data_IF_202791904956
#
_entry.id   IF_202791904956
#
_cell.length_a   1.000
_cell.length_b   1.000
_cell.length_c   1.000
_cell.angle_alpha   90.00
_cell.angle_beta   90.00
_cell.angle_gamma   90.00
#
_symmetry.space_group_name_H-M   'P 1'
#
loop_
_entity.id
_entity.type
_entity.pdbx_description
1 polymer ?
#
# COMPACT_ATOMS: atom_id res chain seq x y z
N UNK A 1 37.30 4.73 -19.23
CA UNK A 1 36.04 4.63 -19.95
C UNK A 1 35.25 3.41 -19.23
N UNK A 2 35.62 2.29 -19.02
CA UNK A 2 35.42 1.12 -17.90
C UNK A 2 34.17 1.59 -16.98
N UNK A 3 34.19 2.50 -16.16
CA UNK A 3 33.67 2.82 -15.22
C UNK A 3 32.20 3.30 -15.17
N UNK A 4 32.27 4.00 -16.65
CA UNK A 4 30.62 4.24 -17.27
C UNK A 4 29.47 3.24 -17.67
N UNK A 5 30.11 1.78 -17.91
CA UNK A 5 29.13 0.67 -18.40
C UNK A 5 28.52 0.31 -16.62
N UNK A 6 29.49 -0.28 -15.82
CA UNK A 6 29.19 -0.59 -14.93
C UNK A 6 27.90 0.52 -13.98
N UNK A 7 27.62 2.00 -13.94
CA UNK A 7 27.20 2.22 -13.62
C UNK A 7 25.22 2.22 -14.25
N UNK A 8 25.71 1.72 -15.85
CA UNK A 8 24.32 1.77 -16.48
C UNK A 8 23.81 0.18 -16.34
N UNK A 9 24.37 -0.42 -15.68
CA UNK A 9 23.72 -1.89 -15.39
C UNK A 9 23.45 -2.01 -13.61
N UNK A 10 24.06 -0.90 -13.12
CA UNK A 10 23.44 -0.96 -11.63
C UNK A 10 21.80 -0.10 -11.38
N UNK A 11 21.55 1.16 -12.26
CA UNK A 11 20.28 1.67 -12.32
C UNK A 11 18.85 0.82 -12.45
N UNK A 12 19.14 0.28 -13.72
CA UNK A 12 17.91 -0.50 -13.56
C UNK A 12 17.39 -1.55 -12.54
N UNK A 13 18.34 -1.89 -11.52
CA UNK A 13 17.95 -3.20 -10.90
C UNK A 13 17.79 -1.93 -10.02
N UNK A 14 18.52 -1.56 -9.45
CA UNK A 14 18.05 -0.06 -7.98
C UNK A 14 16.66 0.43 -8.23
N UNK A 15 16.50 0.57 -9.67
CA UNK A 15 14.64 1.19 -10.01
C UNK A 15 13.67 0.22 -9.65
N UNK A 16 13.82 -1.00 -10.18
CA UNK A 16 13.14 -2.16 -9.44
C UNK A 16 12.63 -1.97 -8.17
N UNK A 17 14.09 -2.36 -7.44
CA UNK A 17 13.52 -2.13 -5.96
C UNK A 17 13.27 -0.95 -5.64
N UNK A 18 12.99 -0.10 -5.66
CA UNK A 18 12.41 0.63 -5.17
C UNK A 18 11.16 1.30 -6.11
N UNK A 19 10.52 0.54 -6.74
CA UNK A 19 9.25 0.41 -7.47
C UNK A 19 8.09 -0.57 -6.57
N UNK A 20 8.71 -1.22 -5.53
CA UNK A 20 7.98 -2.13 -4.52
C UNK A 20 7.02 -1.67 -3.43
N UNK A 21 7.11 -0.20 -3.18
CA UNK A 21 6.54 0.17 -1.75
C UNK A 21 5.36 0.38 -2.09
N UNK A 22 4.07 0.10 -2.74
CA UNK A 22 3.22 0.51 -3.00
C UNK A 22 2.17 0.48 -1.52
N UNK A 23 2.28 1.50 -0.67
CA UNK A 23 1.47 1.52 0.14
C UNK A 23 0.25 2.29 -0.33
N UNK A 24 -1.28 2.23 0.14
CA UNK A 24 -2.73 2.99 -0.25
C UNK A 24 -3.18 3.32 1.08
N UNK A 25 -3.51 4.60 0.75
CA UNK A 25 -3.90 5.28 1.81
C UNK A 25 -5.29 5.05 2.35
N UNK A 26 -5.85 4.07 3.67
CA UNK A 26 -7.37 3.64 4.20
C UNK A 26 -7.86 5.22 4.68
N UNK A 27 -7.51 5.91 5.53
CA UNK A 27 -8.07 6.92 6.13
C UNK A 27 -7.30 8.02 6.26
N UNK A 28 -7.93 9.21 6.11
CA UNK A 28 -6.93 10.40 6.97
C UNK A 28 -7.93 11.00 7.46
N UNK A 29 -7.02 12.31 8.06
CA UNK A 29 -8.01 12.79 9.23
C UNK A 29 -7.89 12.71 10.50
N UNK A 30 -7.08 11.58 10.90
CA UNK A 30 -7.45 10.77 12.07
C UNK A 30 -6.66 11.66 13.12
N UNK A 31 -7.19 11.66 14.11
CA UNK A 31 -6.56 11.80 15.69
C UNK A 31 -5.49 10.53 15.75
N UNK A 32 -4.40 11.27 16.52
CA UNK A 32 -3.54 10.62 17.01
C UNK A 32 -3.81 8.79 17.52
N UNK A 33 -4.71 9.20 18.85
CA UNK A 33 -5.44 7.93 19.28
C UNK A 33 -6.35 7.31 18.25
N UNK A 34 -7.28 7.83 17.62
CA UNK A 34 -7.71 7.12 16.27
C UNK A 34 -6.63 6.38 15.58
N UNK A 35 -5.72 6.62 15.02
CA UNK A 35 -4.60 6.31 13.91
C UNK A 35 -4.17 4.90 14.78
N UNK A 36 -3.42 5.48 16.09
CA UNK A 36 -2.83 3.83 16.97
C UNK A 36 -4.10 2.83 17.05
N UNK A 37 -5.27 3.12 17.82
CA UNK A 37 -6.60 2.13 17.55
C UNK A 37 -6.64 1.57 16.23
N UNK A 38 -6.51 1.58 15.11
CA UNK A 38 -6.75 1.50 13.75
C UNK A 38 -5.83 0.13 13.37
N UNK A 39 -4.48 1.30 13.60
CA UNK A 39 -3.19 0.32 13.33
C UNK A 39 -3.19 -0.67 13.93
N UNK A 40 -3.37 -0.78 15.34
CA UNK A 40 -3.38 -2.04 16.10
C UNK A 40 -4.58 -3.22 15.91
N UNK A 41 -5.63 -2.77 15.37
CA UNK A 41 -6.97 -3.55 14.98
C UNK A 41 -6.11 -3.99 13.81
N UNK A 42 -5.79 -3.98 12.77
CA UNK A 42 -4.95 -4.04 11.58
C UNK A 42 -4.46 -5.00 11.82
N UNK A 43 -3.16 -4.85 12.60
CA UNK A 43 -1.85 -5.45 13.01
C UNK A 43 -1.94 -7.11 13.51
N UNK A 44 -3.69 -7.06 14.61
CA UNK A 44 -3.79 -7.91 15.21
C UNK A 44 -4.67 -8.99 14.18
N UNK A 45 -5.09 -8.22 13.51
CA UNK A 45 -5.96 -9.09 11.96
C UNK A 45 -4.61 -9.44 10.57
N UNK A 46 -3.56 -9.33 11.61
CA UNK A 46 -2.19 -10.00 10.51
C UNK A 46 -2.07 -9.10 9.18
N UNK A 47 -2.59 -7.95 9.39
CA UNK A 47 -2.52 -6.98 8.13
C UNK A 47 -1.42 -5.29 8.78
N UNK A 48 -0.59 -5.81 7.72
CA UNK A 48 0.46 -4.51 7.73
C UNK A 48 -0.36 -3.06 7.46
N UNK A 49 -0.39 -2.38 8.71
CA UNK A 49 -0.71 -1.01 8.49
C UNK A 49 0.21 0.22 9.34
N UNK A 50 0.44 1.14 8.68
CA UNK A 50 1.53 2.17 8.78
C UNK A 50 0.81 3.62 9.33
N UNK A 51 1.44 4.28 9.87
CA UNK A 51 0.80 5.47 10.81
C UNK A 51 1.77 6.69 10.29
N UNK A 52 1.31 7.81 9.38
CA UNK A 52 2.06 8.48 8.94
C UNK A 52 1.55 9.96 9.27
N UNK A 53 2.03 10.96 9.73
CA UNK A 53 1.73 12.12 10.11
C UNK A 53 1.29 13.00 8.37
N UNK A 54 0.40 13.71 8.37
CA UNK A 54 -0.28 14.37 7.45
C UNK A 54 0.65 15.56 7.06
N UNK A 55 -0.09 15.92 5.80
CA UNK A 55 1.15 17.32 5.54
C UNK A 55 1.10 18.72 6.22
N UNK A 56 -0.28 18.50 6.62
CA UNK A 56 -0.55 19.60 7.44
C UNK A 56 -0.08 19.50 9.07
N UNK A 57 0.68 18.36 9.29
CA UNK A 57 1.21 17.87 10.78
C UNK A 57 0.10 18.09 12.30
N UNK A 58 -1.40 18.11 11.57
CA UNK A 58 -2.73 18.09 12.65
C UNK A 58 -3.10 16.95 12.40
N UNK A 59 -3.17 16.11 11.67
CA UNK A 59 -3.85 15.24 11.52
C UNK A 59 -2.74 13.50 10.95
N UNK A 60 -3.17 12.71 11.29
CA UNK A 60 -2.52 11.23 11.21
C UNK A 60 -3.70 10.55 9.71
N UNK A 61 -2.53 9.40 9.02
CA UNK A 61 -2.92 8.84 7.91
C UNK A 61 -2.78 7.34 8.21
N UNK A 62 -3.60 6.89 8.22
CA UNK A 62 -3.11 5.58 8.15
C UNK A 62 -3.50 4.25 6.93
N UNK A 63 -2.27 3.72 6.95
CA UNK A 63 -2.01 3.21 5.16
C UNK A 63 -1.69 1.86 5.31
N UNK A 64 -1.89 1.05 4.06
CA UNK A 64 -1.90 -0.58 4.02
C UNK A 64 -0.97 -0.71 2.99
N UNK A 65 -0.77 -2.12 2.58
CA UNK A 65 -0.46 -2.58 1.23
C UNK A 65 -1.48 -2.64 0.48
N UNK A 66 -1.16 -2.13 -1.01
CA UNK A 66 -2.18 -2.67 -2.16
C UNK A 66 -2.37 -3.31 -2.36
N UNK A 67 -2.18 -4.65 -1.72
CA UNK A 67 -3.32 -6.22 -2.00
C UNK A 67 -3.98 -6.43 -0.73
N UNK A 68 -3.74 -5.82 0.66
CA UNK A 68 -4.33 -5.45 1.86
C UNK A 68 -5.89 -4.81 1.73
N UNK A 69 -5.81 -3.87 1.01
CA UNK A 69 -6.74 -2.24 0.99
C UNK A 69 -8.39 -3.27 0.93
N UNK A 70 -8.68 -4.09 0.69
CA UNK A 70 -9.96 -4.23 1.04
C UNK A 70 -10.53 -5.03 2.44
N UNK A 71 -9.59 -5.73 2.40
CA UNK A 71 -9.88 -6.49 3.73
C UNK A 71 -9.37 -5.49 5.08
N UNK A 72 -8.49 -4.53 4.83
CA UNK A 72 -8.18 -3.33 6.01
C UNK A 72 -9.46 -3.17 6.27
N UNK A 73 -10.43 -2.74 5.32
CA UNK A 73 -12.08 -2.04 5.01
C UNK A 73 -12.58 -2.72 6.04
N UNK A 74 -12.20 -3.81 5.55
CA UNK A 74 -13.74 -5.09 5.97
C UNK A 74 -13.13 -4.96 7.68
N UNK A 75 -11.80 -5.06 8.18
CA UNK A 75 -11.77 -5.22 9.68
C UNK A 75 -11.81 -4.20 10.25
N UNK A 76 -11.65 -2.87 9.56
CA UNK A 76 -12.04 -1.91 10.48
C UNK A 76 -13.29 -1.71 10.52
N UNK A 77 -14.44 -1.92 9.60
CA UNK A 77 -15.54 -1.84 9.71
C UNK A 77 -16.15 -2.67 10.93
N UNK A 78 -15.54 -3.72 10.66
CA UNK A 78 -16.18 -5.07 11.70
C UNK A 78 -15.77 -4.27 13.03
N UNK A 79 -14.75 -3.33 13.25
CA UNK A 79 -14.59 -3.05 14.67
C UNK A 79 -15.24 -1.80 14.60
N UNK A 80 -15.96 -1.17 13.95
CA UNK A 80 -16.91 0.18 13.80
C UNK A 80 -15.63 1.10 13.58
N UNK A 81 -14.48 1.07 12.90
CA UNK A 81 -13.69 2.21 12.85
C UNK A 81 -14.38 2.96 11.37
N UNK A 82 -14.02 4.43 11.40
CA UNK A 82 -13.30 5.46 12.30
C UNK A 82 -14.50 5.23 13.46
N UNK A 83 -13.72 5.55 14.72
CA UNK A 83 -14.61 5.75 15.86
C UNK A 83 -15.42 6.87 15.77
N UNK A 84 -16.79 7.02 16.02
CA UNK A 84 -17.88 8.56 15.88
C UNK A 84 -16.81 9.65 16.89
N UNK A 85 -16.65 10.34 16.68
CA UNK A 85 -16.58 11.66 18.01
C UNK A 85 -17.41 12.24 18.32
N UNK A 86 -17.31 11.92 19.34
CA UNK A 86 -18.34 12.65 20.34
C UNK A 86 -18.20 14.19 20.62
N UNK A 87 -19.29 15.26 20.13
CA UNK A 87 -19.05 16.50 20.32
C UNK A 87 -19.16 16.67 21.92
N UNK A 88 -18.25 17.59 22.68
CA UNK A 88 -18.64 17.87 23.98
C UNK A 88 -19.47 19.22 24.28
N UNK A 89 -19.93 19.07 25.14
CA UNK A 89 -21.06 20.18 25.97
C UNK A 89 -20.72 21.76 25.58
N UNK A 90 -19.46 21.50 26.16
CA UNK A 90 -18.58 23.06 25.79
C UNK A 90 -18.49 23.36 24.66
N UNK A 91 -18.70 22.66 23.32
CA UNK A 91 -18.62 22.39 21.74
C UNK A 91 -19.61 23.22 21.23
N UNK A 92 -21.05 22.61 21.77
CA UNK A 92 -22.39 22.29 21.13
C UNK A 92 -22.56 23.87 21.44
N UNK A 93 -21.83 24.42 23.08
CA UNK A 93 -22.90 25.32 23.36
C UNK A 93 -21.66 26.72 22.76
N UNK A 94 -20.90 26.84 22.39
CA UNK A 94 -20.03 27.97 21.59
C UNK A 94 -20.87 28.98 21.11
N UNK A 95 -21.72 29.71 21.62
CA UNK A 95 -22.53 31.43 21.17
C UNK A 95 -21.69 31.98 19.58
N UNK A 96 -22.15 31.49 18.55
CA UNK A 96 -21.71 31.82 17.22
C UNK A 96 -22.91 32.60 17.24
N UNK A 97 -22.41 34.40 17.44
CA UNK A 97 -23.22 35.46 17.38
C UNK A 97 -23.87 35.63 19.15
N UNK A 98 -24.92 37.29 18.93
CA UNK A 98 -24.95 37.72 19.87
C UNK A 98 -26.25 37.90 21.16
N UNK A 99 -27.29 36.99 20.25
CA UNK A 99 -28.41 36.35 21.00
C UNK A 99 -28.75 35.19 20.42
N UNK A 100 -28.79 33.82 20.74
CA UNK A 100 -29.15 32.63 20.55
C UNK A 100 -31.16 32.64 21.00
N UNK A 101 -31.42 32.12 19.82
CA UNK A 101 -33.30 32.17 20.17
C UNK A 101 -33.35 30.90 21.27
N UNK A 102 -34.54 30.48 21.93
CA UNK A 102 -35.29 29.63 22.53
C UNK A 102 -35.09 28.30 22.22
N UNK A 103 -35.70 28.49 20.77
CA UNK A 103 -35.42 26.70 20.20
C UNK A 103 -34.32 26.00 19.69
N UNK A 104 -33.16 27.45 19.81
CA UNK A 104 -32.06 26.86 19.04
C UNK A 104 -31.02 26.52 20.72
N UNK A 105 -31.09 27.27 21.65
CA UNK A 105 -30.76 26.83 22.83
C UNK A 105 -31.33 25.12 23.47
N UNK A 106 -32.77 25.24 22.62
CA UNK A 106 -33.43 23.45 23.46
C UNK A 106 -32.53 22.72 22.37
N UNK A 107 -32.44 22.95 21.07
CA UNK A 107 -31.94 22.12 19.92
C UNK A 107 -30.60 21.79 20.39
N UNK A 108 -29.81 23.15 20.73
CA UNK A 108 -28.61 22.32 21.14
C UNK A 108 -28.28 21.31 22.71
N UNK A 109 -29.02 21.75 23.30
CA UNK A 109 -29.27 20.92 24.73
C UNK A 109 -29.58 19.71 24.52
N UNK A 110 -30.68 19.57 23.55
CA UNK A 110 -30.62 18.10 23.16
C UNK A 110 -29.57 17.45 22.49
N UNK A 111 -29.13 17.72 21.42
CA UNK A 111 -28.22 17.80 21.10
C UNK A 111 -26.88 17.05 22.01
N UNK A 112 -26.52 18.26 22.35
CA UNK A 112 -25.07 17.05 23.63
C UNK A 112 -25.62 16.56 24.74
N UNK A 113 -26.89 16.50 25.27
CA UNK A 113 -27.60 15.24 25.89
C UNK A 113 -27.55 13.95 24.73
N UNK A 114 -27.66 14.03 23.69
CA UNK A 114 -27.61 13.00 22.91
C UNK A 114 -26.27 12.34 22.64
N UNK A 115 -25.33 13.31 22.50
CA UNK A 115 -23.70 13.27 22.34
C UNK A 115 -22.92 12.50 23.23
N UNK A 116 -23.58 13.40 25.14
CA UNK A 116 -22.86 12.96 25.92
C UNK A 116 -23.34 11.20 26.35
N UNK A 117 -24.68 10.49 26.27
CA UNK A 117 -25.30 9.84 26.48
C UNK A 117 -24.94 8.50 25.53
N UNK A 118 -24.28 9.02 24.10
CA UNK A 118 -23.87 8.08 23.48
C UNK A 118 -22.76 7.87 23.83
N UNK A 119 -21.36 8.98 23.84
CA UNK A 119 -20.36 8.83 24.38
C UNK A 119 -20.18 7.64 25.82
N UNK A 120 -21.50 7.83 26.60
CA UNK A 120 -21.40 7.02 28.09
C UNK A 120 -21.49 5.52 27.68
N UNK A 121 -22.34 5.60 26.81
CA UNK A 121 -22.93 3.85 26.50
C UNK A 121 -21.78 3.22 25.13
N UNK A 122 -20.81 4.23 24.88
CA UNK A 122 -19.94 3.60 23.89
C UNK A 122 -18.82 3.05 24.41
N UNK A 123 -19.14 3.75 25.93
CA UNK A 123 -17.69 3.06 26.64
C UNK A 123 -17.77 1.83 27.60
N UNK A 124 -19.35 1.18 27.29
CA UNK A 124 -19.38 -0.10 28.06
C UNK A 124 -19.04 -1.30 26.71
N UNK A 125 -18.24 -2.12 27.93
CA UNK A 125 -17.33 -3.42 27.22
C UNK A 125 -18.84 -4.13 26.00
N UNK A 126 -17.83 -4.80 25.22
CA UNK A 126 -18.76 -5.07 23.97
C UNK A 126 -19.07 -4.01 23.40
N UNK A 127 -19.94 -3.12 23.52
CA UNK A 127 -19.72 -1.84 22.61
C UNK A 127 -18.98 -1.57 21.53
N UNK A 128 -19.30 -1.90 19.89
CA UNK A 128 -18.54 -1.11 18.93
C UNK A 128 -18.87 0.35 18.83
N UNK A 129 -20.16 0.42 19.02
CA UNK A 129 -21.14 1.89 18.14
C UNK A 129 -22.50 1.99 19.49
N UNK A 130 -22.37 2.85 19.56
CA UNK A 130 -23.86 3.95 20.43
C UNK A 130 -24.40 4.76 19.94
N UNK A 131 -25.33 4.68 19.50
CA UNK A 131 -26.05 6.32 19.27
C UNK A 131 -27.87 6.22 19.97
N UNK A 132 -27.67 7.62 20.67
CA UNK A 132 -28.94 7.89 21.09
C UNK A 132 -29.39 9.13 20.61
N UNK A 133 -30.85 8.98 20.24
CA UNK A 133 -31.63 9.89 19.76
C UNK A 133 -33.02 10.02 21.10
N UNK A 134 -32.41 11.56 21.55
CA UNK A 134 -33.48 12.04 22.64
C UNK A 134 -34.46 12.82 22.23
N UNK A 135 -35.77 12.93 22.68
CA UNK A 135 -37.02 13.79 22.19
C UNK A 135 -37.38 14.32 23.31
N UNK A 136 -37.30 15.78 23.72
CA UNK A 136 -37.95 16.59 24.29
C UNK A 136 -38.92 17.01 24.01
N UNK A 137 -40.15 17.62 24.72
CA UNK A 137 -41.23 17.79 24.45
C UNK A 137 -41.65 19.44 24.63
N UNK A 138 -42.05 20.16 24.41
CA UNK A 138 -42.46 21.29 24.46
C UNK A 138 -43.64 21.31 26.02
N UNK A 139 -43.02 22.35 26.70
CA UNK A 139 -44.55 22.12 28.20
C UNK A 139 -45.28 23.15 27.22
N UNK A 140 -46.21 23.01 27.17
CA UNK A 140 -47.78 23.54 26.60
C UNK A 140 -48.35 23.83 28.04
N UNK A 141 -48.36 24.68 28.30
CA UNK A 141 -49.23 25.81 29.60
C UNK A 141 -50.73 25.50 29.20
N UNK A 142 -51.12 25.07 28.43
CA UNK A 142 -52.92 25.27 28.03
C UNK A 142 -53.25 23.78 27.87
N UNK A 143 -51.61 22.73 28.10
CA UNK A 143 -52.64 21.09 27.90
C UNK A 143 -52.45 20.73 29.26
N UNK A 144 -53.29 19.93 29.83
CA UNK A 144 -53.35 19.11 31.04
C UNK A 144 -52.96 18.12 30.56
N UNK A 145 -52.24 17.37 29.98
CA UNK A 145 -51.36 16.08 29.84
C UNK A 145 -50.14 16.52 29.89
N UNK A 146 -49.39 15.47 30.76
CA UNK A 146 -48.04 16.16 30.64
C UNK A 146 -47.33 15.40 29.36
N UNK A 147 -46.47 15.97 28.78
CA UNK A 147 -45.85 14.95 27.62
C UNK A 147 -44.17 14.79 27.80
N UNK A 148 -44.33 13.22 27.60
CA UNK A 148 -43.15 13.08 28.55
C UNK A 148 -41.54 12.77 27.38
N UNK A 149 -41.26 13.09 27.60
CA UNK A 149 -39.40 12.40 26.98
C UNK A 149 -39.27 11.29 26.39
N UNK A 150 -38.76 11.14 25.22
CA UNK A 150 -38.79 9.88 24.77
C UNK A 150 -37.28 9.65 24.69
N UNK A 151 -36.55 8.61 24.32
CA UNK A 151 -35.13 8.15 24.01
C UNK A 151 -34.94 6.64 22.76
N UNK A 152 -34.71 6.90 22.25
CA UNK A 152 -34.29 5.64 21.08
C UNK A 152 -32.35 5.03 21.47
N UNK A 153 -32.40 4.53 21.50
CA UNK A 153 -30.64 3.90 21.84
C UNK A 153 -30.54 2.71 20.88
N UNK A 154 -30.06 3.01 19.91
CA UNK A 154 -29.53 2.02 19.00
C UNK A 154 -28.31 1.74 19.40
N UNK A 155 -27.38 0.43 19.71
CA UNK A 155 -26.04 -0.21 20.13
C UNK A 155 -25.54 -1.19 19.02
N UNK A 156 -24.85 -1.21 18.71
CA UNK A 156 -23.52 -1.83 17.75
C UNK A 156 -23.18 -2.94 19.11
N UNK A 157 -22.45 -4.19 18.55
CA UNK A 157 -22.16 -4.77 19.68
C UNK A 157 -21.19 -5.73 19.30
N UNK A 158 -20.06 -6.24 19.73
CA UNK A 158 -18.98 -7.37 19.16
C UNK A 158 -19.79 -8.85 19.01
N UNK A 159 -19.40 -9.21 18.54
CA UNK A 159 -19.79 -10.83 17.93
C UNK A 159 -19.60 -11.75 19.20
N UNK A 160 -20.06 -12.72 19.81
CA UNK A 160 -20.27 -13.10 20.87
C UNK A 160 -20.55 -12.44 22.02
N UNK A 161 -20.72 -11.06 22.24
CA UNK A 161 -21.28 -11.13 23.57
C UNK A 161 -22.58 -10.55 23.41
N UNK A 162 -23.37 -11.30 24.28
CA UNK A 162 -24.98 -11.15 24.30
C UNK A 162 -25.30 -9.38 25.59
N UNK A 163 -25.76 -8.79 25.03
CA UNK A 163 -25.63 -7.42 25.78
C UNK A 163 -27.48 -7.37 26.46
N UNK A 164 -28.14 -8.41 25.41
CA UNK A 164 -29.89 -8.04 26.43
C UNK A 164 -30.04 -8.64 27.65
N UNK A 165 -29.06 -9.19 28.49
CA UNK A 165 -29.10 -9.21 29.80
C UNK A 165 -28.52 -7.32 30.73
N UNK A 166 -28.08 -6.71 29.89
CA UNK A 166 -27.57 -5.51 30.10
C UNK A 166 -28.59 -4.42 29.67
N UNK A 167 -29.34 -5.03 28.84
CA UNK A 167 -30.74 -3.84 28.19
C UNK A 167 -31.74 -2.82 29.67
N UNK A 168 -31.85 -3.67 30.56
CA UNK A 168 -32.50 -3.34 31.57
C UNK A 168 -31.71 -1.83 32.45
N UNK A 169 -30.24 -2.26 32.51
CA UNK A 169 -29.45 -1.52 33.03
C UNK A 169 -28.82 -0.04 31.78
N UNK A 170 -28.57 -0.61 30.90
CA UNK A 170 -28.58 0.55 29.58
C UNK A 170 -30.07 1.62 29.50
N UNK A 171 -31.18 0.86 29.91
CA UNK A 171 -32.56 2.17 29.89
C UNK A 171 -32.12 2.24 31.68
N UNK A 172 -31.78 2.04 32.54
CA UNK A 172 -31.58 2.76 33.50
C UNK A 172 -30.75 3.82 33.61
N UNK A 173 -29.51 3.86 32.79
CA UNK A 173 -28.35 4.84 32.29
C UNK A 173 -28.99 6.04 31.70
N UNK A 174 -30.03 5.94 30.81
CA UNK A 174 -30.64 6.98 30.09
C UNK A 174 -31.95 7.48 30.71
N UNK A 175 -32.83 6.85 31.26
CA UNK A 175 -33.54 7.61 32.48
C UNK A 175 -32.99 8.34 33.31
N UNK A 176 -32.01 7.60 33.89
CA UNK A 176 -31.63 8.40 34.96
C UNK A 176 -31.07 9.72 34.83
N UNK A 177 -30.32 9.96 33.70
CA UNK A 177 -29.63 10.92 33.03
C UNK A 177 -30.48 11.73 32.52
N UNK A 178 -31.47 11.81 32.28
CA UNK A 178 -32.89 12.65 31.95
C UNK A 178 -34.25 12.60 32.65
N UNK A 179 -34.71 14.24 32.88
CA UNK A 179 -35.79 14.87 33.61
C UNK A 179 -36.75 14.09 32.72
N UNK A 180 -37.79 13.39 33.43
CA UNK A 180 -39.31 13.10 32.72
C UNK A 180 -39.50 12.49 31.52
N UNK A 181 -38.04 11.26 31.62
CA UNK A 181 -38.08 10.43 30.63
C UNK A 181 -38.70 9.00 31.63
N UNK A 182 -40.15 8.48 31.43
CA UNK A 182 -40.73 7.18 31.80
C UNK A 182 -39.34 6.43 31.43
N UNK A 183 -39.73 4.83 32.06
CA UNK A 183 -39.33 4.00 32.12
C UNK A 183 -39.58 3.41 30.58
N UNK A 184 -40.90 3.18 30.30
CA UNK A 184 -41.38 2.66 28.73
C UNK A 184 -41.47 3.60 27.99
N UNK A 185 -40.98 4.64 27.94
CA UNK A 185 -40.77 5.36 26.34
C UNK A 185 -39.04 5.65 26.18
N UNK A 186 -38.48 4.51 26.67
CA UNK A 186 -36.97 4.19 25.67
C UNK A 186 -37.02 2.91 24.96
N UNK A 187 -36.42 3.07 23.97
CA UNK A 187 -36.29 1.83 23.15
C UNK A 187 -34.93 1.85 22.89
N UNK A 188 -34.24 0.31 23.15
CA UNK A 188 -33.07 -0.41 23.41
C UNK A 188 -33.04 -1.14 21.85
N UNK A 189 -32.53 -0.78 20.82
CA UNK A 189 -32.44 -1.90 19.94
C UNK A 189 -30.73 -2.10 20.12
N UNK A 190 -30.57 -3.77 20.02
CA UNK A 190 -29.02 -4.47 20.14
C UNK A 190 -29.12 -4.50 18.50
N UNK A 191 -27.80 -5.16 17.72
CA UNK A 191 -27.14 -5.62 16.51
C UNK A 191 -26.08 -6.18 17.30
N UNK A 192 -25.75 -6.93 16.25
CA UNK A 192 -24.50 -7.71 16.70
C UNK A 192 -23.71 -6.92 15.28
N UNK A 193 -22.31 -7.24 15.39
CA UNK A 193 -21.24 -6.44 14.45
C UNK A 193 -21.08 -7.71 13.45
N UNK A 194 -21.13 -7.62 12.81
CA UNK A 194 -20.03 -8.48 11.55
C UNK A 194 -18.85 -9.39 12.18
N UNK A 195 -18.85 -10.39 11.80
CA UNK A 195 -17.45 -11.51 12.52
C UNK A 195 -16.41 -10.70 11.67
N UNK A 196 -15.37 -10.49 12.10
CA UNK A 196 -14.36 -10.61 11.02
C UNK A 196 -13.72 -11.32 10.22
N UNK A 197 -14.15 -11.31 8.79
CA UNK A 197 -13.61 -12.65 8.39
C UNK A 197 -11.72 -13.46 9.11
N UNK A 198 -11.82 -14.96 8.77
CA UNK A 198 -10.77 -15.03 8.87
C UNK A 198 -9.89 -14.71 7.68
N UNK A 199 -8.79 -14.47 8.24
CA UNK A 199 -7.40 -14.07 7.19
C UNK A 199 -7.68 -14.95 6.14
N UNK A 200 -7.78 -15.05 4.78
CA UNK A 200 -7.72 -15.74 3.67
C UNK A 200 -6.21 -16.67 3.55
N UNK A 201 -6.41 -18.41 3.63
CA UNK A 201 -5.28 -18.81 3.36
C UNK A 201 -4.39 -18.58 1.94
N UNK A 202 -2.91 -18.34 3.08
CA UNK A 202 -2.29 -17.69 2.26
C UNK A 202 -1.56 -18.90 1.57
N UNK A 203 -1.39 -19.33 0.35
CA UNK A 203 -0.48 -20.31 -0.27
C UNK A 203 0.93 -20.05 0.14
N UNK A 204 1.16 -21.22 -0.02
CA UNK A 204 2.60 -21.51 0.41
C UNK A 204 3.03 -20.44 -0.70
N UNK A 205 3.14 -20.76 -2.05
CA UNK A 205 3.55 -19.91 -2.77
C UNK A 205 3.23 -18.58 -2.82
N UNK A 206 2.55 -18.08 -2.50
CA UNK A 206 2.90 -16.18 -2.14
C UNK A 206 3.29 -15.91 -0.68
N UNK A 207 3.41 -17.08 0.02
CA UNK A 207 4.19 -17.02 1.42
C UNK A 207 6.12 -16.76 1.39
N UNK A 208 6.41 -18.06 0.22
CA UNK A 208 7.74 -17.95 -0.52
C UNK A 208 8.18 -16.97 -1.36
N UNK A 209 6.76 -16.67 -2.40
CA UNK A 209 7.20 -15.26 -3.09
C UNK A 209 7.30 -13.86 -1.81
N UNK A 210 6.22 -13.76 -1.28
CA UNK A 210 6.50 -12.53 -0.30
C UNK A 210 7.74 -12.31 0.37
N UNK A 211 8.45 -13.66 0.79
CA UNK A 211 9.81 -13.47 1.49
C UNK A 211 10.93 -13.97 0.88
N UNK A 212 10.97 -14.48 -0.60
CA UNK A 212 12.00 -14.58 -1.06
C UNK A 212 12.01 -14.49 -2.71
N UNK A 213 10.61 -13.45 -3.00
CA UNK A 213 10.76 -13.49 -4.34
C UNK A 213 12.10 -12.60 -4.74
N UNK A 214 12.31 -11.42 -4.07
CA UNK A 214 13.60 -10.29 -4.18
C UNK A 214 14.36 -11.05 -4.62
N UNK A 215 14.95 -12.48 -3.79
CA UNK A 215 15.96 -12.97 -3.64
C UNK A 215 16.34 -13.72 -5.20
N UNK A 216 15.18 -14.45 -5.44
CA UNK A 216 14.74 -14.95 -6.77
C UNK A 216 14.88 -14.05 -7.75
N UNK A 217 14.20 -12.93 -7.89
CA UNK A 217 14.53 -11.96 -9.13
C UNK A 217 16.14 -11.54 -8.96
N UNK A 218 16.92 -11.12 -8.16
CA UNK A 218 18.13 -10.79 -7.69
C UNK A 218 19.07 -11.98 -8.41
N UNK A 219 18.78 -13.19 -8.58
CA UNK A 219 19.27 -14.24 -8.81
C UNK A 219 19.08 -14.45 -10.29
N UNK A 220 17.96 -14.22 -10.81
CA UNK A 220 17.64 -14.60 -12.21
C UNK A 220 18.04 -13.30 -12.88
N UNK A 221 17.81 -12.14 -12.22
CA UNK A 221 18.73 -10.69 -13.22
C UNK A 221 20.14 -10.78 -13.61
N UNK A 222 20.88 -11.46 -12.05
CA UNK A 222 22.44 -11.79 -12.12
C UNK A 222 22.59 -13.25 -13.07
N UNK A 223 21.85 -13.82 -13.17
CA UNK A 223 22.45 -15.15 -14.12
C UNK A 223 21.98 -14.55 -16.11
N UNK A 224 20.70 -13.46 -16.04
CA UNK A 224 20.74 -12.77 -17.03
C UNK A 224 22.37 -12.20 -17.46
N UNK A 225 22.80 -11.21 -16.46
CA UNK A 225 23.72 -10.74 -16.76
C UNK A 225 24.89 -11.21 -17.11
N UNK A 226 24.93 -12.33 -16.59
CA UNK A 226 26.27 -13.14 -16.68
C UNK A 226 26.40 -13.43 -18.15
N UNK A 227 25.34 -14.26 -18.72
CA UNK A 227 25.07 -14.88 -19.48
C UNK A 227 25.08 -14.17 -21.05
N UNK A 228 23.94 -12.92 -20.63
CA UNK A 228 24.21 -11.59 -21.50
C UNK A 228 25.91 -11.05 -21.90
N UNK A 229 26.84 -10.61 -20.51
CA UNK A 229 28.38 -10.47 -20.43
C UNK A 229 29.03 -11.82 -21.40
N UNK A 230 28.91 -12.52 -21.50
CA UNK A 230 29.75 -13.80 -22.35
C UNK A 230 29.13 -13.36 -23.86
N UNK A 231 28.04 -13.67 -24.24
CA UNK A 231 27.49 -13.61 -25.80
C UNK A 231 27.87 -12.06 -26.10
N UNK A 232 27.88 -11.09 -25.16
CA UNK A 232 28.65 -9.99 -25.58
C UNK A 232 30.26 -9.76 -25.87
N UNK A 233 30.92 -10.21 -25.16
CA UNK A 233 32.37 -10.68 -24.99
C UNK A 233 32.73 -12.03 -26.29
N UNK A 234 31.91 -12.57 -26.33
CA UNK A 234 32.10 -13.21 -27.54
C UNK A 234 32.08 -12.93 -28.53
N UNK A 235 31.21 -12.11 -28.54
CA UNK A 235 30.71 -11.73 -30.30
C UNK A 235 31.78 -9.84 -30.28
N UNK A 236 32.50 -9.85 -29.16
CA UNK A 236 33.61 -8.60 -29.26
C UNK A 236 34.68 -9.24 -30.10
N UNK A 237 35.18 -10.46 -29.47
CA UNK A 237 36.31 -11.17 -29.90
C UNK A 237 36.21 -11.83 -31.64
N UNK A 238 35.12 -12.44 -32.37
CA UNK A 238 34.46 -11.87 -33.39
C UNK A 238 35.08 -11.14 -34.22
N UNK A 239 34.56 -10.37 -33.69
CA UNK A 239 34.88 -8.62 -34.36
C UNK A 239 36.07 -8.30 -34.67
N UNK A 240 36.73 -8.48 -33.38
CA UNK A 240 38.51 -8.27 -33.42
C UNK A 240 39.31 -9.03 -34.68
N UNK A 241 38.97 -10.50 -34.95
CA UNK A 241 39.06 -11.64 -35.72
C UNK A 241 38.94 -10.88 -36.93
N UNK A 242 37.77 -10.07 -37.69
CA UNK A 242 37.68 -9.82 -38.76
C UNK A 242 38.36 -8.25 -39.04
N UNK A 243 39.14 -7.82 -38.55
CA UNK A 243 39.93 -6.64 -38.33
C UNK A 243 41.49 -7.26 -38.89
N UNK A 244 41.48 -8.01 -39.91
CA UNK A 244 42.82 -8.18 -40.23
C UNK A 244 43.62 -6.92 -40.86
N UNK A 245 44.97 -6.34 -41.01
CA UNK A 245 45.17 -5.01 -41.49
C UNK A 245 45.11 -5.49 -43.47
N UNK A 246 44.52 -4.40 -43.87
CA UNK A 246 44.86 -4.81 -45.81
C UNK A 246 46.12 -4.58 -45.78
N UNK A 247 47.23 -5.52 -46.14
CA UNK A 247 48.55 -5.47 -46.74
C UNK A 247 48.55 -4.14 -47.22
N UNK A 248 49.24 -3.34 -46.75
CA UNK A 248 49.92 -2.03 -47.33
C UNK A 248 51.07 -2.73 -48.41
N UNK A 249 50.47 -2.30 -49.81
CA UNK A 249 50.94 -2.29 -50.86
C UNK A 249 52.08 -1.21 -50.80
N UNK A 250 53.46 -1.13 -50.23
CA UNK A 250 54.14 -0.19 -50.23
C UNK A 250 54.56 0.39 -51.73
N UNK A 251 54.67 2.23 -51.87
CA UNK A 251 55.39 2.43 -53.64
C UNK A 251 56.64 2.20 -53.95
N UNK A 252 57.05 1.06 -52.69
CA UNK A 252 58.50 0.30 -52.89
C UNK A 252 58.14 -0.69 -54.36
N UNK A 253 57.34 -1.74 -54.24
CA UNK A 253 56.39 -2.56 -55.28
C UNK A 253 56.29 -1.91 -56.87
N UNK A 254 55.85 -0.88 -56.98
CA UNK A 254 55.75 -0.32 -58.09
C UNK A 254 57.11 0.45 -58.61
N UNK A 255 57.91 0.70 -57.88
CA UNK A 255 59.53 0.89 -58.45
C UNK A 255 59.99 -0.08 -58.93
N UNK A 256 59.96 -1.04 -58.17
CA UNK A 256 60.75 -2.23 -58.60
C UNK A 256 59.99 -2.50 -59.39
N UNK A 257 58.96 -3.07 -60.30
CA UNK A 257 57.99 -3.03 -61.54
C UNK A 257 58.28 -2.55 -62.28
N UNK A 258 59.09 -0.92 -62.23
CA UNK A 258 59.31 -0.14 -63.16
C UNK A 258 60.53 -0.27 -63.72
N UNK A 259 61.73 -1.20 -62.86
CA UNK A 259 62.79 -1.28 -62.91
C UNK A 259 63.30 -2.32 -63.80
N UNK A 260 62.10 -3.30 -63.68
CA UNK A 260 62.74 -4.76 -63.81
C UNK A 260 63.03 -4.99 -65.44
N UNK A 261 62.47 -4.55 -66.21
CA UNK A 261 63.47 -4.52 -67.79
C UNK A 261 64.46 -4.54 -68.02
N UNK A 262 65.52 -3.70 -67.43
CA UNK A 262 66.48 -3.40 -67.58
C UNK A 262 67.69 -4.45 -66.95
N UNK A 263 67.12 -5.41 -66.11
CA UNK A 263 68.19 -6.33 -65.74
C UNK A 263 67.88 -7.45 -66.34
N UNK A 264 67.59 -8.43 -67.67
CA UNK A 264 67.33 -9.12 -67.85
C UNK A 264 68.07 -9.20 -69.47
N UNK A 265 69.34 -9.03 -69.17
CA UNK A 265 70.18 -9.11 -70.38
C UNK A 265 71.24 -10.07 -70.26
N UNK A 266 70.83 -11.32 -69.67
CA UNK A 266 72.07 -12.18 -69.69
C UNK A 266 71.53 -13.89 -69.52
N UNK A 267 71.59 -14.30 -70.54
CA UNK A 267 71.50 -16.16 -70.75
C UNK A 267 71.46 -16.64 -69.33
N UNK A 268 70.76 -17.91 -69.52
CA UNK A 268 71.30 -18.87 -69.98
C UNK A 268 70.77 -20.12 -70.56
N UNK A 269 71.54 -20.75 -71.03
CA UNK A 269 71.72 -22.74 -71.33
C UNK A 269 70.75 -23.36 -70.26
N UNK A 270 69.67 -24.47 -70.55
CA UNK A 270 69.32 -25.61 -70.01
C UNK A 270 68.80 -26.45 -71.06
N UNK A 271 69.03 -27.68 -71.75
CA UNK A 271 69.73 -28.55 -71.88
C UNK A 271 68.45 -30.04 -71.18
N UNK A 272 68.55 -31.39 -72.42
CA UNK A 272 68.19 -32.65 -72.00
C UNK A 272 66.83 -32.67 -71.73
N UNK A 273 65.96 -33.25 -72.90
CA UNK A 273 65.49 -34.82 -72.88
C UNK A 273 65.76 -36.08 -73.59
N UNK A 274 64.98 -37.43 -72.97
CA UNK A 274 66.10 -38.26 -72.79
C UNK A 274 65.72 -39.25 -73.79
N UNK A 275 66.92 -40.99 -74.25
CA UNK A 275 66.44 -42.21 -73.71
C UNK A 275 67.86 -42.85 -74.24
N UNK A 276 67.81 -44.09 -73.46
CA UNK A 276 67.70 -46.00 -74.26
C UNK A 276 68.98 -45.94 -74.71
N UNK A 277 69.56 -46.84 -74.19
CA UNK A 277 70.09 -48.34 -74.52
C UNK A 277 71.07 -48.68 -75.88
N UNK A 278 71.74 -49.86 -75.11
CA UNK A 278 72.45 -50.88 -76.47
C UNK A 278 73.99 -50.17 -77.06
N UNK A 279 74.54 -50.75 -77.74
CA UNK A 279 75.26 -52.19 -77.04
C UNK A 279 76.55 -52.57 -78.04
N UNK A 280 77.32 -53.38 -77.41
CA UNK A 280 78.61 -53.97 -77.83
C UNK A 280 79.44 -53.52 -78.83
N UNK A 281 80.90 -53.76 -78.31
CA UNK A 281 81.96 -54.07 -79.29
C UNK A 281 82.90 -53.05 -79.51
#
# INVERSE_FOLDING_TARGET
MRTFRLWRSVAPVLLICLSACSQQDLYGQLSERQANEMVAVLRNAGLQADKAASRDGKAFVVSTRSSDFSRAVEVLQAGGFPKESFDTIGQVFKKEGFVSSALEERARFTHALSQELSNTLSNIDGVVQARVHVSVPEKNPLSDKPQHSTASVFIKHRPGVDLSQQTGKIKALVVNAMEGLPYDNVTVALFPAEPIPPAAPQSLASALWSQYGSLLLFVTGLGFLITGGVVVAAWWQRREAAVQPSPQRGLASMVDAAVAPLRRAKAPVVEAAPKSMASEA
#
